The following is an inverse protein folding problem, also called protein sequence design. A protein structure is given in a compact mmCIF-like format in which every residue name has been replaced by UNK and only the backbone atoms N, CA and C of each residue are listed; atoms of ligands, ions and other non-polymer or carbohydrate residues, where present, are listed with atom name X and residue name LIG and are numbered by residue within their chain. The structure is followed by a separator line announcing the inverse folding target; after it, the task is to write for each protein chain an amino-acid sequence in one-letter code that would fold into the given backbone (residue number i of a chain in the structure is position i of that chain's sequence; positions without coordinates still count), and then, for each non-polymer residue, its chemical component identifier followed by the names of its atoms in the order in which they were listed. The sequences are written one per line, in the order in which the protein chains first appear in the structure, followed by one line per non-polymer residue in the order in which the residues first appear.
data_IF_547296020239
#
_entry.id   IF_547296020239
#
_cell.length_a   1.000
_cell.length_b   1.000
_cell.length_c   1.000
_cell.angle_alpha   90.00
_cell.angle_beta   90.00
_cell.angle_gamma   90.00
#
_symmetry.space_group_name_H-M   'P 1'
#
loop_
_entity.id
_entity.type
_entity.pdbx_description
1 polymer ?
#
# COMPACT_ATOMS: atom_id res chain seq x y z
N UNK A 1 8.98 -18.95 13.12
CA UNK A 1 9.38 -19.61 11.82
C UNK A 1 8.58 -19.65 11.26
N UNK A 2 8.55 -18.98 9.53
CA UNK A 2 8.09 -19.46 8.79
C UNK A 2 7.58 -20.72 8.30
N UNK A 3 6.01 -21.11 8.65
CA UNK A 3 5.63 -22.42 8.49
C UNK A 3 5.18 -22.19 7.40
N UNK A 4 5.55 -23.59 6.96
CA UNK A 4 5.08 -23.95 5.16
C UNK A 4 3.66 -24.30 5.02
N UNK A 5 2.57 -24.71 6.44
CA UNK A 5 1.30 -24.44 6.22
C UNK A 5 0.82 -22.71 6.21
N UNK A 6 1.06 -21.88 6.50
CA UNK A 6 0.56 -20.79 6.66
C UNK A 6 0.93 -20.33 5.17
N UNK A 7 1.84 -20.19 4.25
CA UNK A 7 1.87 -19.71 2.75
C UNK A 7 0.99 -21.08 2.55
N UNK A 8 1.07 -21.91 2.34
CA UNK A 8 -0.31 -23.00 1.35
C UNK A 8 -1.35 -22.39 1.82
N UNK A 9 -1.97 -21.92 3.31
CA UNK A 9 -3.20 -21.66 3.72
C UNK A 9 -3.56 -19.71 2.76
N UNK A 10 -2.54 -19.15 2.27
CA UNK A 10 -2.03 -17.69 1.51
C UNK A 10 -2.34 -17.92 0.12
N UNK A 11 -1.81 -19.25 -0.11
CA UNK A 11 -2.27 -18.97 -1.57
C UNK A 11 -3.40 -19.90 -1.99
N UNK A 12 -4.13 -20.61 -0.81
CA UNK A 12 -5.47 -21.12 -0.90
C UNK A 12 -6.72 -20.14 -1.05
N UNK A 13 -5.94 -19.07 0.08
CA UNK A 13 -6.60 -17.79 0.04
C UNK A 13 -6.87 -16.79 -1.40
N UNK A 14 -5.58 -16.93 -1.74
CA UNK A 14 -5.38 -16.09 -3.41
C UNK A 14 -6.60 -16.36 -4.28
N UNK A 15 -6.43 -17.75 -4.18
CA UNK A 15 -7.33 -19.13 -5.12
C UNK A 15 -8.48 -18.96 -4.65
N UNK A 16 -8.73 -18.50 -3.73
CA UNK A 16 -10.85 -18.24 -3.07
C UNK A 16 -11.15 -16.98 -3.83
N UNK A 17 -10.21 -15.68 -3.33
CA UNK A 17 -10.64 -14.63 -4.01
C UNK A 17 -10.42 -14.68 -5.88
N UNK A 18 -9.40 -15.39 -6.21
CA UNK A 18 -9.37 -15.50 -7.80
C UNK A 18 -10.66 -16.49 -8.50
N UNK A 19 -11.60 -16.92 -7.49
CA UNK A 19 -12.58 -17.78 -7.87
C UNK A 19 -14.14 -16.64 -8.27
N UNK A 20 -13.38 -15.87 -7.62
CA UNK A 20 -15.16 -14.70 -7.46
C UNK A 20 -14.71 -13.82 -9.21
N UNK A 21 -13.96 -14.03 -9.11
CA UNK A 21 -13.38 -13.11 -10.92
C UNK A 21 -14.22 -13.53 -12.06
N UNK A 22 -14.68 -12.67 -12.72
CA UNK A 22 -15.16 -13.01 -13.85
C UNK A 22 -14.71 -13.76 -14.95
N UNK A 23 -15.47 -15.21 -15.81
CA UNK A 23 -15.02 -16.42 -16.33
C UNK A 23 -13.77 -16.61 -17.30
N UNK A 24 -13.78 -15.33 -18.11
CA UNK A 24 -12.37 -14.54 -18.68
C UNK A 24 -11.63 -14.06 -18.30
N UNK A 25 -11.25 -13.80 -17.16
CA UNK A 25 -9.99 -12.32 -16.98
C UNK A 25 -9.29 -13.24 -16.73
N UNK A 26 -8.13 -12.72 -17.49
CA UNK A 26 -6.77 -13.35 -17.50
C UNK A 26 -5.87 -12.91 -15.70
N UNK A 27 -6.18 -11.91 -15.35
CA UNK A 27 -5.09 -11.64 -14.40
C UNK A 27 -5.92 -12.95 -12.93
N UNK A 28 -6.86 -13.71 -13.39
CA UNK A 28 -7.48 -15.03 -12.17
C UNK A 28 -6.08 -15.75 -12.28
N UNK A 29 -5.40 -15.80 -13.58
CA UNK A 29 -4.35 -16.89 -14.06
C UNK A 29 -3.26 -16.47 -13.67
N UNK A 30 -3.21 -15.14 -13.80
CA UNK A 30 -1.52 -14.50 -13.18
C UNK A 30 -1.76 -14.31 -11.99
N UNK A 31 -2.24 -13.43 -11.33
CA UNK A 31 -2.62 -13.81 -9.66
C UNK A 31 -2.15 -15.23 -9.43
N UNK A 32 -2.86 -16.69 -9.66
CA UNK A 32 -2.51 -17.55 -9.15
C UNK A 32 -1.16 -18.07 -9.30
N UNK A 33 -0.42 -18.10 -10.58
CA UNK A 33 0.87 -18.18 -10.90
C UNK A 33 1.47 -17.54 -10.35
N UNK A 34 1.67 -16.35 -10.00
CA UNK A 34 2.24 -15.38 -9.16
C UNK A 34 2.65 -15.59 -7.89
N UNK A 35 1.87 -16.35 -6.75
CA UNK A 35 1.58 -16.72 -5.55
C UNK A 35 2.06 -17.99 -5.76
N UNK A 36 1.96 -19.13 -6.25
CA UNK A 36 2.73 -20.05 -6.71
C UNK A 36 4.30 -20.04 -6.87
N UNK A 37 4.55 -19.18 -7.71
CA UNK A 37 6.17 -18.52 -7.40
C UNK A 37 6.41 -17.99 -6.02
N UNK A 38 5.67 -17.37 -5.65
CA UNK A 38 6.07 -16.67 -4.22
C UNK A 38 6.20 -17.97 -3.28
N UNK A 39 5.43 -18.93 -3.57
CA UNK A 39 5.46 -20.42 -2.73
C UNK A 39 6.47 -21.17 -2.31
N UNK A 40 6.85 -21.32 -3.93
CA UNK A 40 8.18 -22.16 -4.55
C UNK A 40 9.48 -21.31 -3.93
N UNK A 41 9.80 -20.04 -3.99
CA UNK A 41 10.62 -19.03 -3.67
C UNK A 41 10.67 -19.20 -1.76
N UNK A 42 9.45 -19.24 -1.44
CA UNK A 42 9.38 -19.54 0.14
C UNK A 42 10.01 -20.72 0.88
N UNK A 43 9.63 -21.83 0.30
CA UNK A 43 9.94 -23.05 0.92
C UNK A 43 11.16 -23.38 -0.09
N UNK A 44 11.63 -22.74 -0.85
CA UNK A 44 13.40 -23.14 -1.55
C UNK A 44 13.83 -22.25 -0.61
N UNK A 45 13.66 -21.05 0.15
CA UNK A 45 14.18 -20.68 0.79
C UNK A 45 14.93 -20.99 2.09
N UNK A 46 13.76 -22.05 2.74
CA UNK A 46 13.44 -22.65 4.28
C UNK A 46 14.77 -23.29 4.30
N UNK A 47 15.32 -23.87 2.82
CA UNK A 47 16.01 -24.99 3.10
C UNK A 47 17.53 -24.49 3.15
N UNK A 48 17.71 -22.96 2.31
CA UNK A 48 19.37 -22.52 2.71
C UNK A 48 19.17 -21.47 1.13
N UNK A 49 19.05 -20.27 1.62
CA UNK A 49 18.26 -18.89 1.02
C UNK A 49 19.80 -18.41 1.03
N UNK A 50 20.25 -18.55 -0.65
CA UNK A 50 21.35 -17.41 -0.88
C UNK A 50 20.82 -15.87 -0.78
N UNK A 51 21.15 -14.82 -0.38
CA UNK A 51 20.39 -13.66 -0.47
C UNK A 51 19.53 -13.15 -1.54
N UNK A 52 19.93 -13.43 -2.97
CA UNK A 52 19.36 -13.80 -4.24
C UNK A 52 17.91 -14.19 -4.23
N UNK A 53 17.34 -15.62 -3.38
CA UNK A 53 16.31 -16.03 -3.48
C UNK A 53 15.25 -14.94 -2.46
N UNK A 54 15.92 -14.30 -1.26
CA UNK A 54 15.02 -13.73 -0.78
C UNK A 54 14.42 -12.48 -1.29
N UNK A 55 15.74 -11.51 -2.03
CA UNK A 55 15.41 -10.62 -2.32
C UNK A 55 14.43 -10.98 -3.86
N UNK A 56 14.44 -12.18 -4.66
CA UNK A 56 13.43 -12.81 -5.75
C UNK A 56 12.24 -12.86 -4.74
N UNK A 57 11.68 -13.33 -3.68
CA UNK A 57 10.54 -13.72 -2.73
C UNK A 57 9.95 -11.98 -2.91
N UNK A 58 10.82 -10.67 -2.25
CA UNK A 58 10.43 -9.23 -2.02
C UNK A 58 9.95 -9.25 -3.33
N UNK A 59 10.65 -9.12 -4.77
CA UNK A 59 10.28 -8.41 -6.01
C UNK A 59 8.69 -9.43 -6.30
N UNK A 60 8.52 -10.67 -6.04
CA UNK A 60 7.40 -11.50 -6.18
C UNK A 60 6.02 -11.06 -5.48
N UNK A 61 6.69 -10.83 -4.36
CA UNK A 61 5.64 -10.31 -3.49
C UNK A 61 5.28 -8.51 -3.53
N UNK A 62 5.68 -8.05 -3.69
CA UNK A 62 5.31 -6.74 -4.55
C UNK A 62 4.87 -6.81 -6.14
N UNK A 63 5.09 -7.53 -6.94
CA UNK A 63 4.59 -7.91 -8.13
C UNK A 63 3.15 -8.30 -7.67
N UNK A 64 2.87 -9.43 -6.84
CA UNK A 64 1.81 -9.79 -6.46
C UNK A 64 0.88 -8.28 -6.02
N UNK A 65 1.26 -8.37 -5.28
CA UNK A 65 0.16 -6.67 -4.28
C UNK A 65 -0.43 -5.51 -5.18
N UNK A 66 0.42 -5.79 -6.48
CA UNK A 66 0.03 -5.06 -7.41
C UNK A 66 -1.09 -5.34 -8.17
N UNK A 67 -0.68 -6.95 -8.53
CA UNK A 67 -2.10 -7.68 -9.61
C UNK A 67 -3.48 -7.69 -8.41
N UNK A 68 -3.07 -7.90 -6.92
CA UNK A 68 -4.10 -7.73 -6.00
C UNK A 68 -4.83 -6.55 -5.55
N UNK A 69 -4.16 -5.10 -6.02
CA UNK A 69 -4.38 -3.87 -6.05
C UNK A 69 -5.49 -3.42 -7.34
N UNK A 70 -4.90 -3.97 -8.50
CA UNK A 70 -5.98 -3.97 -9.94
C UNK A 70 -7.09 -4.81 -9.76
N UNK A 71 -6.77 -6.37 -9.20
CA UNK A 71 -8.05 -7.24 -8.89
C UNK A 71 -9.17 -6.33 -7.98
N UNK A 72 -8.53 -5.95 -6.80
CA UNK A 72 -9.60 -5.04 -6.08
C UNK A 72 -10.23 -4.04 -6.62
N UNK A 73 -9.48 -3.06 -7.59
CA UNK A 73 -10.16 -1.84 -8.21
C UNK A 73 -10.87 -2.53 -9.56
N UNK A 74 -11.40 -3.53 -9.71
CA UNK A 74 -12.10 -4.44 -10.54
C UNK A 74 -13.86 -4.42 -10.04
N UNK A 75 -13.81 -4.71 -8.70
CA UNK A 75 -15.09 -4.62 -7.40
C UNK A 75 -16.02 -6.07 -7.69
N UNK A 76 -14.84 -7.37 -8.27
CA UNK A 76 -15.25 -8.43 -8.61
C UNK A 76 -15.66 -8.95 -7.03
N UNK A 77 -14.76 -8.51 -5.79
CA UNK A 77 -14.95 -9.40 -4.89
C UNK A 77 -14.43 -8.14 -3.52
N UNK A 78 -15.35 -8.52 -2.44
CA UNK A 78 -15.21 -7.57 -1.43
C UNK A 78 -13.86 -6.81 -0.83
N UNK A 79 -13.27 -5.81 -1.00
CA UNK A 79 -12.04 -4.78 -0.35
C UNK A 79 -11.94 -5.68 0.83
N UNK A 80 -12.75 -6.43 1.88
CA UNK A 80 -12.33 -6.95 3.17
C UNK A 80 -11.34 -8.59 2.82
N UNK A 81 -11.35 -9.12 1.70
CA UNK A 81 -10.46 -9.96 1.03
C UNK A 81 -9.48 -9.87 0.66
N UNK A 82 -9.18 -8.48 -0.09
CA UNK A 82 -8.01 -8.04 -0.37
C UNK A 82 -7.11 -7.46 0.40
N UNK A 83 -7.65 -7.11 1.19
CA UNK A 83 -7.29 -6.49 2.91
C UNK A 83 -6.38 -6.92 3.56
N UNK A 84 -6.89 -8.12 3.97
CA UNK A 84 -6.22 -9.59 4.50
C UNK A 84 -5.42 -10.23 3.71
N UNK A 85 -5.29 -10.58 2.95
CA UNK A 85 -4.23 -11.17 1.95
C UNK A 85 -3.09 -9.98 1.78
N UNK A 86 -3.15 -8.98 1.68
CA UNK A 86 -1.99 -7.86 1.44
C UNK A 86 -1.44 -7.59 2.80
N UNK A 87 -2.04 -7.85 3.78
CA UNK A 87 -1.64 -7.61 5.15
C UNK A 87 -0.96 -8.74 5.52
N UNK A 88 -1.35 -10.38 5.44
CA UNK A 88 -0.54 -11.03 5.65
C UNK A 88 1.10 -11.08 4.39
N UNK A 89 0.35 -10.84 3.07
CA UNK A 89 1.70 -10.55 1.88
C UNK A 89 2.79 -9.45 2.66
N UNK A 90 2.07 -8.92 3.14
CA UNK A 90 3.68 -7.30 3.90
C UNK A 90 3.97 -8.01 4.96
N UNK A 91 3.72 -8.70 6.09
CA UNK A 91 4.22 -9.65 7.26
C UNK A 91 5.59 -10.13 6.44
N UNK A 92 5.17 -11.12 5.93
CA UNK A 92 6.15 -12.05 5.02
C UNK A 92 7.14 -10.75 4.73
N UNK A 93 6.49 -9.79 3.67
CA UNK A 93 7.93 -9.12 3.30
C UNK A 93 8.83 -8.71 4.50
N UNK A 94 8.31 -7.92 5.35
CA UNK A 94 9.19 -7.98 7.03
C UNK A 94 9.81 -8.77 7.30
N UNK A 95 9.21 -10.08 7.47
CA UNK A 95 10.23 -10.73 7.56
C UNK A 95 11.28 -11.24 7.03
N UNK A 96 10.91 -11.45 6.11
CA UNK A 96 12.32 -11.83 4.67
C UNK A 96 13.11 -10.67 4.70
N UNK A 97 13.10 -9.78 4.86
CA UNK A 97 13.95 -8.11 4.90
C UNK A 97 14.52 -8.40 6.29
N UNK A 98 13.84 -8.54 7.37
CA UNK A 98 14.98 -8.47 8.75
C UNK A 98 15.99 -9.70 8.40
N UNK A 99 15.05 -11.09 7.84
CA UNK A 99 16.19 -12.32 7.31
C UNK A 99 17.56 -11.48 6.61
N UNK A 100 17.27 -10.74 5.69
CA UNK A 100 18.65 -9.99 4.58
C UNK A 100 19.33 -9.34 5.81
N UNK A 101 18.54 -8.71 6.63
CA UNK A 101 19.58 -7.68 7.73
C UNK A 101 20.44 -8.53 8.15
N UNK A 102 19.71 -9.62 8.76
CA UNK A 102 20.70 -10.52 9.77
C UNK A 102 21.89 -11.18 9.15
N UNK A 103 21.15 -11.67 7.97
CA UNK A 103 22.29 -12.36 7.06
C UNK A 103 23.52 -11.60 7.03
N UNK A 104 23.40 -10.18 6.39
CA UNK A 104 24.32 -9.05 6.28
C UNK A 104 24.88 -8.71 7.08
N UNK A 105 24.62 -8.70 8.55
CA UNK A 105 25.04 -8.74 9.85
C UNK A 105 26.44 -9.70 10.09
N UNK A 106 25.96 -10.80 9.78
CA UNK A 106 27.16 -11.82 9.91
C UNK A 106 28.53 -11.70 9.45
N UNK A 107 28.66 -10.53 8.88
CA UNK A 107 30.07 -10.32 8.02
C UNK A 107 30.60 -8.77 9.41
N UNK A 108 30.37 -8.28 10.12
CA UNK A 108 30.31 -7.00 10.40
C UNK A 108 29.75 -6.53 12.12
N UNK A 109 31.07 -6.90 12.80
CA UNK A 109 30.49 -6.72 14.40
C UNK A 109 31.08 -5.55 14.92
N UNK A 110 31.16 -4.96 16.25
CA UNK A 110 30.06 -3.87 16.08
C UNK A 110 30.22 -2.22 16.41
N UNK A 111 29.99 -1.17 16.42
CA UNK A 111 30.09 -0.11 17.19
C UNK A 111 28.72 0.51 17.58
N UNK A 112 28.60 1.29 18.58
CA UNK A 112 27.59 1.06 19.52
C UNK A 112 26.68 3.34 19.23
N UNK A 113 25.76 3.40 18.77
CA UNK A 113 25.52 4.71 19.00
C UNK A 113 23.94 4.54 19.18
N UNK A 114 23.23 5.00 20.44
CA UNK A 114 21.79 5.28 20.52
C UNK A 114 21.55 6.15 20.12
N UNK A 115 19.95 5.73 19.45
CA UNK A 115 18.77 6.41 19.13
C UNK A 115 18.77 8.02 19.50
N UNK A 116 18.76 8.90 18.63
CA UNK A 116 17.40 9.11 17.81
C UNK A 116 16.98 9.77 16.72
N UNK A 117 15.97 10.22 16.15
CA UNK A 117 15.67 10.00 14.56
C UNK A 117 16.09 11.55 13.63
N UNK A 118 17.00 11.36 13.28
CA UNK A 118 17.30 12.76 12.47
C UNK A 118 16.73 11.96 11.06
N UNK A 119 15.72 12.73 10.57
CA UNK A 119 15.66 12.93 9.33
C UNK A 119 16.94 12.28 7.93
N UNK A 120 16.31 11.73 7.10
CA UNK A 120 17.27 11.68 5.75
C UNK A 120 16.37 12.45 5.00
N UNK A 121 17.18 13.47 4.44
CA UNK A 121 16.91 14.14 3.08
C UNK A 121 17.15 12.91 1.93
N UNK A 122 16.41 12.39 1.27
CA UNK A 122 16.66 12.37 -0.16
C UNK A 122 15.04 12.21 -0.79
N UNK A 123 15.09 13.46 -2.19
CA UNK A 123 15.66 12.88 -3.46
C UNK A 123 14.85 12.25 -3.89
N UNK A 124 13.84 12.64 -4.90
CA UNK A 124 12.54 11.90 -5.86
C UNK A 124 13.02 10.90 -6.14
N UNK A 125 11.56 10.36 -6.02
CA UNK A 125 10.66 9.05 -6.60
C UNK A 125 9.74 9.54 -6.76
N UNK A 126 8.86 9.73 -7.61
CA UNK A 126 7.35 10.24 -7.89
C UNK A 126 6.55 9.18 -6.96
N UNK A 127 5.75 9.18 -6.22
CA UNK A 127 4.95 8.29 -5.38
C UNK A 127 3.76 8.51 -5.48
N UNK A 128 2.84 7.60 -6.23
CA UNK A 128 1.35 7.46 -5.93
C UNK A 128 0.28 7.89 -4.76
N UNK A 129 -0.06 8.53 -4.58
CA UNK A 129 -0.89 8.98 -2.99
C UNK A 129 -1.34 7.80 -2.82
N UNK A 130 -0.98 7.43 -1.50
CA UNK A 130 -1.26 6.66 -0.48
C UNK A 130 -2.69 6.76 0.29
N UNK A 131 -3.29 6.29 -0.35
CA UNK A 131 -5.06 6.41 0.75
C UNK A 131 -5.70 5.54 1.73
N UNK A 132 -4.82 4.45 2.06
CA UNK A 132 -5.02 3.69 2.98
C UNK A 132 -5.00 4.45 4.01
N UNK A 133 -6.63 4.64 4.93
CA UNK A 133 -6.84 4.50 5.96
C UNK A 133 -7.64 5.90 6.09
N UNK A 134 -7.95 6.32 4.87
CA UNK A 134 -8.93 7.66 4.54
C UNK A 134 -10.43 7.38 5.01
N UNK A 135 -11.29 7.91 5.27
CA UNK A 135 -12.75 8.02 5.73
C UNK A 135 -13.48 8.35 4.58
N UNK A 136 -14.60 7.35 4.52
CA UNK A 136 -15.24 8.40 3.18
C UNK A 136 -14.98 9.12 2.65
N UNK A 137 -15.64 10.40 3.45
CA UNK A 137 -15.72 12.05 3.63
C UNK A 137 -14.23 12.12 3.02
N UNK A 138 -12.87 11.73 3.18
CA UNK A 138 -11.93 12.29 2.94
C UNK A 138 -11.68 11.86 1.57
N UNK A 139 -12.19 10.73 0.99
CA UNK A 139 -12.55 9.82 -0.65
C UNK A 139 -13.18 11.04 -1.08
N UNK A 140 -14.07 11.87 -1.37
CA UNK A 140 -14.83 12.69 -1.30
C UNK A 140 -14.47 13.75 -1.49
N UNK A 141 -13.78 14.31 -0.76
CA UNK A 141 -12.69 15.62 -0.75
C UNK A 141 -11.86 15.25 -1.99
N UNK A 142 -10.95 14.29 -1.74
CA UNK A 142 -10.10 13.87 -3.26
C UNK A 142 -10.27 13.75 -4.43
N UNK A 143 -11.87 13.24 -4.60
CA UNK A 143 -12.92 13.30 -5.59
C UNK A 143 -12.70 14.20 -6.58
N UNK A 144 -13.29 15.48 -5.86
CA UNK A 144 -13.70 16.88 -5.78
C UNK A 144 -12.71 17.47 -6.54
N UNK A 145 -11.22 17.17 -5.80
CA UNK A 145 -9.80 17.70 -6.27
C UNK A 145 -9.57 17.07 -7.24
N UNK A 146 -9.42 16.01 -7.54
CA UNK A 146 -9.37 15.49 -8.65
C UNK A 146 -9.78 15.84 -10.27
N UNK A 147 -11.24 15.87 -10.17
CA UNK A 147 -11.98 16.44 -11.12
C UNK A 147 -12.21 18.21 -11.19
N UNK A 148 -11.29 19.32 -10.42
CA UNK A 148 -11.52 20.34 -10.48
C UNK A 148 -10.41 21.07 -10.67
N UNK A 149 -9.08 20.27 -9.82
CA UNK A 149 -7.78 20.62 -9.87
C UNK A 149 -7.38 21.28 -8.73
N UNK A 150 -7.95 22.70 -8.48
CA UNK A 150 -8.19 23.08 -7.19
C UNK A 150 -9.87 23.18 -6.92
N UNK A 151 -9.96 23.45 -5.49
CA UNK A 151 -10.90 23.82 -4.79
C UNK A 151 -10.59 24.64 -3.57
N UNK A 152 -12.02 25.75 -3.74
CA UNK A 152 -12.00 26.27 -2.07
C UNK A 152 -12.71 25.42 -1.10
N UNK A 153 -12.77 26.10 0.20
CA UNK A 153 -13.76 25.51 1.52
C UNK A 153 -15.35 25.56 0.86
N UNK A 154 -15.60 26.69 -0.08
CA UNK A 154 -16.97 27.03 -0.54
C UNK A 154 -17.64 26.15 -1.43
N UNK A 155 -16.62 25.54 -2.08
CA UNK A 155 -16.77 24.61 -3.35
C UNK A 155 -16.98 23.25 -2.98
N UNK A 156 -16.00 22.51 -1.73
CA UNK A 156 -16.57 21.81 -1.03
C UNK A 156 -17.64 21.59 -0.09
N UNK A 157 -18.44 22.74 0.37
CA UNK A 157 -19.63 22.81 0.68
C UNK A 157 -20.59 22.83 0.14
N UNK A 158 -20.64 23.34 -1.67
CA UNK A 158 -21.69 22.70 -2.27
C UNK A 158 -21.79 21.35 -2.54
N UNK A 159 -21.05 20.76 -2.67
CA UNK A 159 -20.76 19.04 -3.20
C UNK A 159 -21.21 17.82 -1.87
N UNK A 160 -20.50 19.04 -1.04
CA UNK A 160 -20.52 18.06 0.75
C UNK A 160 -21.40 19.01 1.68
N UNK A 161 -22.93 18.92 1.31
CA UNK A 161 -23.54 19.74 2.66
C UNK A 161 -24.12 19.62 3.72
N UNK A 162 -23.73 18.13 3.67
CA UNK A 162 -23.40 17.21 5.30
C UNK A 162 -22.63 17.40 6.01
N UNK A 163 -21.75 18.74 5.55
CA UNK A 163 -20.61 18.90 6.65
C UNK A 163 -20.15 19.98 6.85
N UNK A 164 -20.22 20.79 7.62
CA UNK A 164 -19.86 21.76 8.22
C UNK A 164 -18.46 22.55 7.79
N UNK A 165 -18.51 24.08 7.60
CA UNK A 165 -16.90 24.38 7.37
C UNK A 165 -15.65 24.26 8.00
N UNK A 166 -15.87 23.83 9.40
CA UNK A 166 -15.65 23.69 10.26
C UNK A 166 -14.94 22.03 10.27
N UNK A 167 -15.71 21.42 9.97
CA UNK A 167 -15.10 19.90 9.60
C UNK A 167 -14.59 19.66 8.39
N UNK A 168 -14.88 20.50 7.36
CA UNK A 168 -14.21 20.31 6.16
C UNK A 168 -12.39 21.06 6.18
N UNK A 169 -12.37 21.85 7.54
CA UNK A 169 -10.84 22.36 7.31
C UNK A 169 -10.64 21.25 8.50
N UNK A 170 -10.75 20.57 9.14
CA UNK A 170 -10.28 19.75 9.88
C UNK A 170 -9.36 18.37 8.94
N UNK A 171 -10.97 17.90 8.37
CA UNK A 171 -10.46 16.86 7.09
C UNK A 171 -9.61 17.32 6.03
N UNK A 172 -9.46 18.60 5.62
CA UNK A 172 -7.90 19.06 4.78
C UNK A 172 -7.64 19.60 5.40
N UNK A 173 -7.09 19.56 7.18
CA UNK A 173 -5.81 19.80 8.02
C UNK A 173 -5.34 17.96 7.92
N UNK A 174 -5.94 17.09 8.17
CA UNK A 174 -5.89 15.91 7.88
C UNK A 174 -5.21 15.55 6.83
N UNK A 175 -5.31 15.92 5.54
CA UNK A 175 -5.08 15.40 4.12
C UNK A 175 -3.63 16.18 3.87
N UNK A 176 -4.04 17.59 4.57
CA UNK A 176 -2.25 18.20 4.19
C UNK A 176 -1.22 17.65 5.02
N UNK A 177 -1.63 17.02 6.43
CA UNK A 177 -0.81 16.57 7.13
C UNK A 177 -0.48 15.18 6.49
N UNK A 178 -1.04 14.66 5.65
CA UNK A 178 -1.16 13.27 4.67
C UNK A 178 -0.16 13.76 3.89
N UNK A 179 0.12 14.74 3.17
CA UNK A 179 0.79 14.88 1.87
C UNK A 179 0.01 14.54 0.78
N UNK A 180 -1.17 14.42 1.25
CA UNK A 180 -1.81 14.26 -0.30
C UNK A 180 -2.63 15.77 -1.02
N UNK A 181 -3.01 16.79 -0.59
CA UNK A 181 -3.60 17.94 -0.63
C UNK A 181 -2.36 18.80 -0.82
N UNK A 182 -1.73 20.09 -1.06
CA UNK A 182 -1.63 21.19 -0.60
C UNK A 182 -2.44 22.34 -0.76
N UNK A 183 -1.97 22.99 0.47
CA UNK A 183 -2.63 24.55 0.28
C UNK A 183 -1.87 25.94 -0.54
N UNK A 184 -2.65 26.47 -1.18
CA UNK A 184 -1.88 27.53 -2.26
C UNK A 184 -3.27 28.61 -1.79
N UNK A 185 -2.63 30.12 -1.91
CA UNK A 185 -3.00 31.09 -1.23
C UNK A 185 -2.88 31.86 0.13
N UNK A 186 -3.77 33.01 0.19
CA UNK A 186 -3.38 33.88 1.41
C UNK A 186 -4.72 34.10 2.12
N UNK A 187 -4.46 34.21 3.21
CA UNK A 187 -5.48 34.28 4.36
C UNK A 187 -7.32 33.95 3.38
N UNK A 188 -7.86 35.01 2.43
CA UNK A 188 -9.22 34.33 1.75
C UNK A 188 -9.19 33.93 0.37
N UNK A 189 -8.04 33.39 -0.07
CA UNK A 189 -8.41 32.95 -1.44
C UNK A 189 -7.75 31.86 -1.23
N UNK A 190 -7.58 31.15 -0.11
CA UNK A 190 -6.99 29.57 0.18
C UNK A 190 -7.72 28.70 -0.78
N UNK A 191 -6.65 28.09 -1.84
CA UNK A 191 -6.94 26.85 -2.41
C UNK A 191 -6.54 25.60 -2.18
N UNK A 192 -7.15 24.32 -2.32
CA UNK A 192 -6.22 22.98 -2.03
C UNK A 192 -6.21 22.22 -3.69
N UNK A 193 -5.46 21.50 -3.79
CA UNK A 193 -4.95 20.98 -5.04
C UNK A 193 -4.16 19.43 -4.48
N UNK A 194 -4.86 18.95 -5.53
CA UNK A 194 -3.57 17.17 -5.10
C UNK A 194 -2.23 17.59 -5.22
N UNK A 195 -1.54 17.04 -4.57
CA UNK A 195 -0.21 16.97 -4.53
C UNK A 195 0.08 15.90 -5.37
N UNK A 196 0.88 15.82 -6.64
CA UNK A 196 1.69 14.98 -7.37
C UNK A 196 3.01 14.87 -7.16
#
# INVERSE_FOLDING_TARGET
MLDKSHFIKLTIGVYKVSELFSKREPLKFLLRKKADEVLASLVAAQFNPPDRALEQVIKQIAVLGAYLQIAESQNWVKPENFWLLKTEYQAIEKEVKQMLVVAGQANSQPKPEMIQPSKPKMAKIKTIPDFSGLKDRHKKIIQVLRQKASAQIRDFNKVLPEVTKRTLRRDLDFLLQKGLVTRFGDKSKTEYKIKM
#
